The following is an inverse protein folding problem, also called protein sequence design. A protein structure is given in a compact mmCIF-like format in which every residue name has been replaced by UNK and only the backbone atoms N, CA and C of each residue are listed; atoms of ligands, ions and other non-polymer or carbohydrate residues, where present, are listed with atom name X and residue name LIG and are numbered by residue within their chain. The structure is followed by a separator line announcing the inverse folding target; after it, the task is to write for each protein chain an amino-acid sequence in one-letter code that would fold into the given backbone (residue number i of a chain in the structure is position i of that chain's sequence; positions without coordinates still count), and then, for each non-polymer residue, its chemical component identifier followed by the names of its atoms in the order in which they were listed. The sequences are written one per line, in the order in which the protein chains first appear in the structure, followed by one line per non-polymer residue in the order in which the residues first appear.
data_IF_961833150791
#
_entry.id   IF_961833150791
#
_cell.length_a   1.000
_cell.length_b   1.000
_cell.length_c   1.000
_cell.angle_alpha   90.00
_cell.angle_beta   90.00
_cell.angle_gamma   90.00
#
_symmetry.space_group_name_H-M   'P 1'
#
loop_
_entity.id
_entity.type
_entity.pdbx_description
1 polymer ?
#
# COMPACT_ATOMS: atom_id res chain seq x y z
N UNK A 1 1.35 21.69 0.06
CA UNK A 1 -0.04 21.61 -0.29
C UNK A 1 -0.78 20.32 -0.72
N UNK A 2 -0.17 19.71 -2.16
CA UNK A 2 -0.31 19.33 -2.45
C UNK A 2 -0.02 17.10 -2.02
N UNK A 3 1.16 17.54 -1.19
CA UNK A 3 2.08 16.51 -0.86
C UNK A 3 0.81 15.90 0.40
N UNK A 4 0.30 16.57 1.08
CA UNK A 4 -0.52 16.69 1.88
C UNK A 4 -1.62 15.95 1.53
N UNK A 5 -2.40 16.40 0.49
CA UNK A 5 -3.77 15.96 0.24
C UNK A 5 -3.77 14.67 -0.70
N UNK A 6 -2.57 14.43 -1.13
CA UNK A 6 -1.85 13.12 -1.29
C UNK A 6 -2.05 12.00 -0.43
N UNK A 7 -1.10 12.28 1.16
CA UNK A 7 -0.90 11.47 2.09
C UNK A 7 -2.16 11.28 2.70
N UNK A 8 -3.08 11.61 2.74
CA UNK A 8 -4.53 12.17 3.10
C UNK A 8 -5.36 11.09 2.28
N UNK A 9 -5.46 11.28 1.11
CA UNK A 9 -5.79 10.13 -0.02
C UNK A 9 -5.65 8.37 0.05
N UNK A 10 -3.94 8.20 0.76
CA UNK A 10 -3.39 7.20 0.96
C UNK A 10 -3.77 6.74 2.34
N UNK A 11 -3.87 7.39 3.53
CA UNK A 11 -4.36 7.61 4.68
C UNK A 11 -5.55 6.31 5.02
N UNK A 12 -5.88 5.37 6.00
CA UNK A 12 -6.85 4.68 6.41
C UNK A 12 -7.24 3.81 5.10
N UNK A 13 -6.89 3.78 3.67
CA UNK A 13 -7.23 2.86 2.65
C UNK A 13 -6.47 2.02 3.01
N UNK A 14 -6.21 0.87 2.50
CA UNK A 14 -5.69 -0.76 1.90
C UNK A 14 -4.94 -0.67 0.74
N UNK A 15 -3.72 -1.52 0.98
CA UNK A 15 -3.13 -1.76 -0.32
C UNK A 15 -3.54 -1.96 -1.26
N UNK A 16 -4.56 -2.65 -1.95
CA UNK A 16 -5.57 -3.28 -2.82
C UNK A 16 -5.90 -1.80 -3.35
N UNK A 17 -6.98 -1.12 -2.45
CA UNK A 17 -7.33 -0.02 -3.22
C UNK A 17 -6.45 1.22 -3.38
N UNK A 18 -5.41 1.56 -2.67
CA UNK A 18 -4.38 2.56 -2.81
C UNK A 18 -3.62 2.47 -4.26
N UNK A 19 -3.19 1.26 -4.78
CA UNK A 19 -3.08 0.56 -5.87
C UNK A 19 -4.38 0.74 -6.65
N UNK A 20 -5.70 0.44 -6.12
CA UNK A 20 -6.16 0.58 -7.48
C UNK A 20 -6.59 2.21 -7.92
N UNK A 21 -6.94 3.12 -7.15
CA UNK A 21 -7.01 4.40 -6.87
C UNK A 21 -5.53 5.33 -7.92
N UNK A 22 -4.51 5.12 -7.30
CA UNK A 22 -2.98 5.46 -8.48
C UNK A 22 -2.92 4.61 -9.63
N UNK A 23 -3.55 3.71 -10.09
CA UNK A 23 -3.10 2.47 -11.05
C UNK A 23 -1.95 1.81 -11.17
N UNK A 24 -1.36 1.33 -10.10
CA UNK A 24 -0.44 1.10 -9.35
C UNK A 24 -0.19 -0.35 -9.94
N UNK A 25 0.27 -1.27 -11.13
CA UNK A 25 0.16 -2.80 -11.12
C UNK A 25 1.04 -3.38 -10.04
N UNK A 26 0.94 -3.91 -8.91
CA UNK A 26 1.35 -5.42 -8.28
C UNK A 26 2.30 -6.31 -8.88
N UNK A 27 3.91 -5.53 -9.21
CA UNK A 27 4.96 -6.68 -10.01
C UNK A 27 5.77 -7.53 -8.23
N UNK A 28 5.46 -7.43 -7.63
CA UNK A 28 5.45 -8.49 -6.96
C UNK A 28 5.47 -9.52 -6.80
N UNK A 29 5.97 -11.16 -6.95
CA UNK A 29 5.51 -12.20 -6.76
C UNK A 29 4.94 -12.76 -5.70
N UNK A 30 3.95 -13.46 -5.50
CA UNK A 30 3.00 -13.70 -4.10
C UNK A 30 4.15 -14.21 -3.03
N UNK A 31 5.11 -15.37 -3.28
CA UNK A 31 5.88 -14.76 -2.31
C UNK A 31 6.75 -13.70 -1.81
N UNK A 32 7.07 -12.88 -2.46
CA UNK A 32 7.83 -11.55 -1.97
C UNK A 32 6.71 -10.50 -1.36
N UNK A 33 5.81 -10.33 -1.96
CA UNK A 33 4.46 -10.17 -1.37
C UNK A 33 4.07 -10.41 -0.12
N UNK A 34 4.12 -11.72 0.42
CA UNK A 34 3.51 -12.48 1.65
C UNK A 34 4.99 -12.22 2.63
N UNK A 35 6.51 -12.16 2.34
CA UNK A 35 7.50 -11.94 2.70
C UNK A 35 7.47 -10.25 3.52
N UNK A 36 6.77 -9.52 2.38
CA UNK A 36 7.00 -7.69 2.68
C UNK A 36 5.89 -8.22 3.58
N UNK A 37 4.56 -8.45 3.40
CA UNK A 37 3.66 -8.85 4.51
C UNK A 37 3.92 -9.05 5.87
N UNK A 38 4.92 -10.02 5.95
CA UNK A 38 5.15 -10.47 7.09
C UNK A 38 6.54 -9.47 7.91
N UNK A 39 6.71 -8.84 7.54
CA UNK A 39 8.10 -7.55 7.57
C UNK A 39 7.71 -6.69 8.10
N UNK A 40 6.15 -6.34 7.52
CA UNK A 40 5.54 -5.00 7.82
C UNK A 40 4.23 -5.41 8.60
N UNK A 41 3.99 -6.70 9.32
CA UNK A 41 3.12 -6.59 10.08
C UNK A 41 2.62 -5.76 11.24
N UNK A 42 3.80 -5.04 11.50
CA UNK A 42 3.75 -3.98 12.49
C UNK A 42 2.89 -2.79 11.89
N UNK A 43 2.92 -2.68 10.71
CA UNK A 43 1.78 -1.48 10.43
C UNK A 43 0.40 -2.01 9.62
N UNK A 44 -0.27 -3.32 10.46
CA UNK A 44 -1.32 -3.50 9.89
C UNK A 44 -1.72 -4.13 11.73
N UNK A 45 -1.57 -3.56 12.73
CA UNK A 45 -1.70 -3.81 13.71
C UNK A 45 -2.53 -3.07 14.50
#
# INVERSE_FOLDING_TARGET
MMCQEVADRINGKTLELIRKEFDIKNDFTPVEEEEIRKENAWAFE
#
